data_IF_186729618115
#
_entry.id   IF_186729618115
#
_cell.length_a   1.000
_cell.length_b   1.000
_cell.length_c   1.000
_cell.angle_alpha   90.00
_cell.angle_beta   90.00
_cell.angle_gamma   90.00
#
_symmetry.space_group_name_H-M   'P 1'
#
loop_
_entity.id
_entity.type
_entity.pdbx_description
1 polymer ?
#
# COMPACT_ATOMS: atom_id res chain seq x y z
N UNK A 1 -12.68 35.55 -1.46
CA UNK A 1 -12.04 34.88 -2.13
C UNK A 1 -12.66 33.58 -1.77
N UNK A 2 -12.97 32.50 -3.22
CA UNK A 2 -13.70 31.06 -3.03
C UNK A 2 -12.37 30.38 -2.52
N UNK A 3 -12.84 29.22 -1.64
CA UNK A 3 -10.94 28.49 -1.50
C UNK A 3 -10.99 27.41 -3.20
N UNK A 4 -9.80 27.35 -3.02
CA UNK A 4 -9.79 26.79 -4.69
C UNK A 4 -9.90 24.91 -4.29
N UNK A 5 -10.58 24.36 -5.73
CA UNK A 5 -10.80 23.18 -5.78
C UNK A 5 -10.17 22.55 -4.81
N UNK A 6 -11.21 21.07 -4.49
CA UNK A 6 -10.68 20.40 -3.45
C UNK A 6 -9.43 19.33 -3.75
N UNK A 7 -9.20 19.40 -4.65
CA UNK A 7 -7.64 18.54 -4.65
C UNK A 7 -6.46 18.99 -3.89
N UNK A 8 -6.21 17.95 -2.84
CA UNK A 8 -5.14 18.11 -2.04
C UNK A 8 -4.03 18.30 -2.74
N UNK A 9 -3.46 19.64 -2.67
CA UNK A 9 -2.50 20.05 -3.35
C UNK A 9 -1.00 19.50 -2.83
N UNK A 10 -1.16 19.14 -1.12
CA UNK A 10 0.08 18.93 -0.91
C UNK A 10 0.01 17.54 -1.01
N UNK A 11 1.87 17.39 -1.43
CA UNK A 11 2.23 16.35 -1.91
C UNK A 11 2.90 15.79 -0.40
N UNK A 12 2.95 13.98 -0.32
CA UNK A 12 3.76 13.68 1.25
C UNK A 12 5.61 13.76 0.91
N UNK A 13 5.90 14.13 2.05
CA UNK A 13 7.13 14.64 1.76
C UNK A 13 8.29 13.25 2.31
N UNK A 14 9.22 13.30 1.48
CA UNK A 14 10.31 12.38 1.95
C UNK A 14 10.31 10.70 1.55
N UNK A 15 10.81 10.15 2.51
CA UNK A 15 10.92 8.49 1.78
C UNK A 15 9.70 8.16 2.35
N UNK A 16 8.88 7.04 1.83
CA UNK A 16 7.24 6.80 2.39
C UNK A 16 6.93 5.40 2.73
N UNK A 17 6.32 4.95 3.49
CA UNK A 17 6.09 3.35 3.83
C UNK A 17 4.75 3.36 3.76
N UNK A 18 3.86 2.44 3.33
CA UNK A 18 2.59 1.49 3.64
C UNK A 18 2.63 0.45 3.89
N UNK A 19 1.79 0.57 5.02
CA UNK A 19 1.23 0.19 6.24
C UNK A 19 -0.73 -0.72 6.28
N UNK A 20 -0.50 -1.88 6.67
CA UNK A 20 -1.90 -1.83 6.75
C UNK A 20 -2.05 -1.54 8.68
N UNK A 21 -3.30 -0.92 8.89
CA UNK A 21 -3.64 -0.28 10.01
C UNK A 21 -4.59 -1.67 10.62
N UNK A 22 -4.47 -1.70 12.14
CA UNK A 22 -5.42 -2.86 12.74
C UNK A 22 -7.27 -2.34 12.30
N UNK A 23 -7.55 -1.64 11.57
CA UNK A 23 -8.89 -1.20 11.19
C UNK A 23 -9.01 -1.85 10.05
N UNK A 24 -8.04 -3.07 9.31
CA UNK A 24 -8.06 -2.90 7.90
C UNK A 24 -8.05 -1.96 6.58
N UNK A 25 -7.60 -0.84 7.30
CA UNK A 25 -7.13 0.20 6.36
C UNK A 25 -5.26 0.19 6.55
N UNK A 26 -5.40 1.37 5.11
CA UNK A 26 -4.08 1.43 4.82
C UNK A 26 -3.77 2.39 5.30
N UNK A 27 -2.49 3.02 5.34
CA UNK A 27 -1.87 4.64 5.88
C UNK A 27 -0.32 4.52 5.02
N UNK A 28 -0.10 5.70 4.66
CA UNK A 28 0.91 5.94 4.13
C UNK A 28 1.69 7.04 5.51
N UNK A 29 2.96 6.33 5.48
CA UNK A 29 3.67 7.39 6.37
C UNK A 29 5.28 8.00 5.90
N UNK A 30 5.27 8.93 5.98
CA UNK A 30 6.19 9.94 5.30
C UNK A 30 7.06 10.06 6.55
N UNK A 31 8.16 10.26 5.62
CA UNK A 31 9.41 11.17 6.82
C UNK A 31 10.56 10.03 7.13
N UNK A 32 9.91 8.93 6.80
CA UNK A 32 10.79 7.41 7.67
C UNK A 32 10.28 6.47 8.22
N UNK A 33 8.90 7.66 9.26
CA UNK A 33 7.93 7.07 10.24
C UNK A 33 7.97 5.94 9.85
N UNK A 34 8.18 5.09 9.07
CA UNK A 34 8.37 3.32 9.12
C UNK A 34 9.46 2.67 9.98
N UNK A 35 10.10 3.25 9.44
CA UNK A 35 11.60 2.70 9.90
C UNK A 35 11.34 2.24 11.99
N UNK A 36 10.39 2.39 12.23
CA UNK A 36 10.34 2.07 13.66
C UNK A 36 8.95 1.25 13.46
N UNK A 37 10.00 -0.24 13.78
CA UNK A 37 9.07 -1.47 13.42
C UNK A 37 7.72 -1.77 14.12
N UNK A 38 6.66 -0.76 14.31
CA UNK A 38 5.33 -0.80 15.09
C UNK A 38 4.44 -0.74 14.30
N UNK A 39 4.76 -0.76 12.76
CA UNK A 39 3.63 -1.43 11.68
C UNK A 39 4.05 -2.31 10.67
N UNK A 40 5.07 -3.42 10.98
CA UNK A 40 4.95 -4.33 10.09
C UNK A 40 5.63 -4.27 8.37
N UNK A 41 6.27 -5.01 8.03
CA UNK A 41 6.79 -5.05 6.63
C UNK A 41 5.94 -4.47 5.91
N UNK A 42 6.92 -3.46 4.84
CA UNK A 42 6.65 -2.71 4.41
C UNK A 42 6.16 -2.77 2.59
N UNK A 43 6.34 -2.15 1.74
CA UNK A 43 6.64 -2.11 0.18
C UNK A 43 7.27 -2.60 -0.36
N UNK A 44 7.42 -3.87 -0.76
CA UNK A 44 8.57 -5.14 -1.64
C UNK A 44 9.57 -4.31 -2.55
N UNK A 45 10.72 -4.20 -2.76
CA UNK A 45 11.47 -4.01 -3.73
C UNK A 45 11.08 -4.72 -4.76
N UNK A 46 10.83 -4.51 -6.19
CA UNK A 46 10.38 -5.00 -7.52
C UNK A 46 11.28 -5.33 -8.29
N UNK A 47 12.12 -4.73 -8.02
CA UNK A 47 13.68 -4.15 -9.17
C UNK A 47 14.74 -3.62 -8.90
N UNK A 48 15.69 -4.00 -8.66
CA UNK A 48 17.23 -3.35 -8.28
C UNK A 48 18.27 -3.58 -8.60
N UNK A 49 19.32 -2.89 -8.82
CA UNK A 49 20.29 -3.21 -9.75
C UNK A 49 20.01 -3.39 -11.23
N UNK A 50 19.29 -3.22 -11.80
CA UNK A 50 19.08 -3.48 -13.42
C UNK A 50 17.91 -4.96 -13.71
N UNK A 51 17.80 -5.79 -12.17
CA UNK A 51 17.28 -7.24 -11.75
C UNK A 51 16.10 -7.08 -11.38
N UNK A 52 14.74 -7.64 -11.88
CA UNK A 52 13.48 -7.79 -11.49
C UNK A 52 13.85 -8.96 -10.27
N UNK A 53 13.26 -8.93 -8.99
CA UNK A 53 13.38 -9.18 -7.73
C UNK A 53 12.22 -9.63 -7.40
N UNK A 54 11.24 -9.21 -7.79
CA UNK A 54 9.88 -9.47 -6.91
C UNK A 54 8.92 -9.95 -8.80
N UNK A 55 8.48 -11.04 -9.36
CA UNK A 55 7.33 -11.19 -10.17
C UNK A 55 6.43 -11.93 -9.64
N UNK A 56 5.14 -11.30 -10.15
CA UNK A 56 4.08 -11.18 -9.59
C UNK A 56 3.29 -11.92 -10.95
N UNK A 57 2.43 -13.44 -11.21
CA UNK A 57 1.70 -14.06 -11.84
C UNK A 57 0.02 -13.61 -12.02
N UNK A 58 -0.33 -13.42 -13.17
CA UNK A 58 -1.78 -13.31 -13.37
C UNK A 58 -2.42 -14.51 -12.67
N UNK A 59 -1.95 -15.65 -12.01
CA UNK A 59 -2.53 -16.13 -11.04
C UNK A 59 -3.06 -16.04 -9.79
N UNK A 60 -1.89 -14.81 -9.75
CA UNK A 60 -2.59 -13.99 -7.85
C UNK A 60 -3.49 -13.27 -8.04
N UNK A 61 -4.74 -13.25 -8.49
CA UNK A 61 -6.04 -12.52 -9.11
C UNK A 61 -6.33 -12.52 -7.40
N UNK A 62 -5.88 -13.21 -6.74
CA UNK A 62 -6.53 -13.35 -5.51
C UNK A 62 -6.48 -11.75 -4.71
N UNK A 63 -5.55 -10.67 -5.02
CA UNK A 63 -5.07 -9.71 -4.73
C UNK A 63 -6.26 -8.79 -4.76
N UNK A 64 -7.42 -8.88 -5.66
CA UNK A 64 -7.70 -8.33 -6.49
C UNK A 64 -9.60 -8.63 -6.51
N UNK A 65 -9.79 -9.90 -5.59
CA UNK A 65 -11.09 -10.53 -5.20
C UNK A 65 -11.44 -10.19 -4.49
N UNK A 66 -13.03 -9.87 -5.03
CA UNK A 66 -13.96 -8.81 -4.04
C UNK A 66 -14.19 -9.70 -2.74
N UNK A 67 -14.31 -8.87 -1.22
CA UNK A 67 -14.88 -9.43 -0.24
C UNK A 67 -16.28 -10.77 -0.16
N UNK A 68 -16.78 -10.00 -1.29
CA UNK A 68 -18.08 -10.92 -1.43
C UNK A 68 -17.86 -12.50 -2.07
N UNK A 69 -16.71 -12.51 -2.79
CA UNK A 69 -16.35 -13.92 -3.36
C UNK A 69 -15.58 -14.70 -2.25
N UNK A 70 -14.89 -14.31 -1.14
CA UNK A 70 -13.77 -14.78 -0.45
C UNK A 70 -15.04 -15.33 0.41
N UNK A 71 -16.20 -15.20 1.27
CA UNK A 71 -17.35 -15.47 1.91
C UNK A 71 -17.87 -16.56 1.07
N UNK A 72 -18.09 -16.93 -0.27
CA UNK A 72 -19.04 -17.89 -0.81
C UNK A 72 -17.91 -19.31 -1.73
N UNK A 73 -16.53 -18.92 -1.07
CA UNK A 73 -15.45 -20.24 -1.02
C UNK A 73 -15.14 -20.43 0.06
N UNK A 74 -15.85 -20.32 0.83
CA UNK A 74 -15.70 -20.76 2.21
C UNK A 74 -16.86 -21.54 3.17
N UNK A 75 -17.86 -21.85 1.83
CA UNK A 75 -18.98 -22.48 2.42
C UNK A 75 -19.73 -23.87 1.25
#
# INVERSE_FOLDING_TARGET
EAPASGIPTKVPKGQLSLHRMPAENFATLEERKGDREEYGHDLHTVFKNGKVTKGYSTDEKKNAQVNTELEAASH
#
